data_IF_748319150854
#
_entry.id   IF_748319150854
#
_cell.length_a   1.000
_cell.length_b   1.000
_cell.length_c   1.000
_cell.angle_alpha   90.00
_cell.angle_beta   90.00
_cell.angle_gamma   90.00
#
_symmetry.space_group_name_H-M   'P 1'
#
loop_
_entity.id
_entity.type
_entity.pdbx_description
1 polymer ?
#
# COMPACT_ATOMS: atom_id res chain seq x y z
N UNK A 1 -22.06 -11.92 10.64
CA UNK A 1 -20.52 -12.16 11.16
C UNK A 1 -19.96 -11.40 9.57
N UNK A 2 -18.76 -10.90 9.65
CA UNK A 2 -18.06 -10.86 8.31
C UNK A 2 -17.35 -11.66 7.74
N UNK A 3 -17.70 -12.04 6.56
CA UNK A 3 -17.40 -13.04 5.90
C UNK A 3 -15.75 -12.58 5.41
N UNK A 4 -14.63 -13.94 5.33
CA UNK A 4 -13.92 -14.15 5.43
C UNK A 4 -13.13 -13.59 4.13
N UNK A 5 -12.57 -12.48 3.97
CA UNK A 5 -12.25 -11.68 2.73
C UNK A 5 -11.76 -12.65 1.72
N UNK A 6 -10.84 -13.62 1.64
CA UNK A 6 -10.62 -14.19 0.71
C UNK A 6 -11.03 -15.46 0.50
N UNK A 7 -12.35 -15.78 1.01
CA UNK A 7 -13.60 -17.38 0.67
C UNK A 7 -13.73 -16.60 -1.15
N UNK A 8 -13.48 -15.34 -1.82
CA UNK A 8 -14.08 -15.01 -3.20
C UNK A 8 -13.28 -15.35 -3.74
N UNK A 9 -11.52 -15.69 -3.46
CA UNK A 9 -10.55 -15.19 -3.91
C UNK A 9 -9.83 -16.42 -3.55
N UNK A 10 -9.95 -18.02 -3.88
CA UNK A 10 -8.94 -18.99 -3.55
C UNK A 10 -7.88 -19.32 -4.15
N UNK A 11 -7.82 -19.15 -5.14
CA UNK A 11 -6.36 -18.67 -6.17
C UNK A 11 -5.20 -17.55 -5.62
N UNK A 12 -5.67 -16.76 -5.17
CA UNK A 12 -5.49 -15.53 -4.83
C UNK A 12 -4.74 -16.03 -3.14
N UNK A 13 -5.47 -16.43 -2.32
CA UNK A 13 -5.53 -17.21 -0.86
C UNK A 13 -4.57 -18.48 -1.01
N UNK A 14 -4.54 -19.01 -2.32
CA UNK A 14 -3.33 -20.01 -2.06
C UNK A 14 -1.84 -19.11 -2.14
N UNK A 15 -1.70 -18.59 -2.91
CA UNK A 15 -0.38 -17.74 -3.53
C UNK A 15 -0.13 -17.10 -2.16
N UNK A 16 -1.24 -16.56 -1.37
CA UNK A 16 -0.32 -15.67 -0.22
C UNK A 16 -0.09 -16.43 0.76
N UNK A 17 -1.08 -17.73 0.75
CA UNK A 17 -0.81 -18.55 2.37
C UNK A 17 0.63 -19.19 1.62
N UNK A 18 1.08 -19.63 0.54
CA UNK A 18 2.27 -20.29 0.50
C UNK A 18 3.20 -19.27 0.43
N UNK A 19 3.32 -17.88 -0.22
CA UNK A 19 4.14 -16.85 0.32
C UNK A 19 4.49 -16.46 1.51
N UNK A 20 4.29 -16.52 2.41
CA UNK A 20 3.74 -16.33 4.02
C UNK A 20 4.32 -17.55 4.50
N UNK A 21 4.00 -18.87 4.58
CA UNK A 21 4.34 -19.76 5.11
C UNK A 21 5.47 -20.40 5.53
N UNK A 22 5.31 -20.34 6.59
CA UNK A 22 6.93 -20.94 6.98
C UNK A 22 8.43 -19.79 7.54
N UNK A 23 7.91 -18.48 7.21
CA UNK A 23 8.36 -17.45 7.06
C UNK A 23 8.25 -16.82 8.65
N UNK A 24 9.48 -16.89 9.59
CA UNK A 24 9.58 -15.81 10.81
C UNK A 24 8.92 -14.80 11.04
N UNK A 25 9.30 -14.03 9.66
CA UNK A 25 7.96 -12.53 9.11
C UNK A 25 6.69 -12.70 9.38
N UNK A 26 6.40 -13.32 8.82
CA UNK A 26 4.98 -13.84 8.74
C UNK A 26 4.15 -14.33 10.56
N UNK A 27 5.35 -14.59 11.41
CA UNK A 27 4.78 -14.62 12.55
C UNK A 27 4.65 -13.36 13.41
N UNK A 28 3.06 -13.22 13.55
CA UNK A 28 2.46 -11.82 13.91
C UNK A 28 1.30 -11.07 12.76
N UNK A 29 1.71 -10.14 12.77
CA UNK A 29 0.43 -9.11 12.15
C UNK A 29 0.94 -8.67 10.96
N UNK A 30 2.38 -9.31 10.40
CA UNK A 30 2.98 -8.25 9.38
C UNK A 30 1.86 -8.95 7.68
N UNK A 31 1.22 -9.70 7.56
CA UNK A 31 0.40 -10.25 6.18
C UNK A 31 -0.76 -8.76 6.33
N UNK A 32 -1.48 -9.01 7.31
CA UNK A 32 -2.25 -7.91 7.89
C UNK A 32 -1.56 -6.08 7.60
N UNK A 33 -0.31 -5.76 8.47
CA UNK A 33 0.37 -4.97 8.14
C UNK A 33 0.65 -4.43 6.36
N UNK A 34 0.72 -5.70 5.80
CA UNK A 34 0.89 -5.24 4.05
C UNK A 34 -0.44 -4.85 3.97
N UNK A 35 -2.01 -5.18 3.54
CA UNK A 35 -2.57 -4.50 3.48
C UNK A 35 -3.00 -3.21 3.66
N UNK A 36 -2.83 -2.92 5.22
CA UNK A 36 -2.75 -1.66 5.88
C UNK A 36 -1.88 -0.69 4.92
N UNK A 37 -0.54 -1.22 4.32
CA UNK A 37 0.31 -0.90 3.78
C UNK A 37 -0.28 0.56 2.34
N UNK A 38 -1.02 -0.69 1.53
CA UNK A 38 -1.48 -1.05 0.87
C UNK A 38 -2.70 0.19 0.65
N UNK A 39 -3.67 -0.18 2.03
CA UNK A 39 -4.37 1.08 1.64
C UNK A 39 -4.41 2.42 2.27
N UNK A 40 -3.11 2.51 2.85
CA UNK A 40 -2.46 3.35 3.15
C UNK A 40 -2.25 4.56 2.10
N UNK A 41 -2.02 3.98 1.08
CA UNK A 41 -1.16 4.50 0.22
C UNK A 41 -1.86 4.75 -0.93
N UNK A 42 -2.84 4.23 -1.12
CA UNK A 42 -3.87 4.88 -2.19
C UNK A 42 -4.99 5.62 -0.91
N UNK A 43 -5.19 5.82 -0.18
CA UNK A 43 -5.76 7.10 0.56
C UNK A 43 -4.44 7.97 1.31
N UNK A 44 -3.71 7.99 1.29
CA UNK A 44 -2.65 8.89 1.79
C UNK A 44 -2.89 10.56 1.34
N UNK A 45 -3.70 11.14 0.67
CA UNK A 45 -3.69 12.00 0.63
C UNK A 45 -4.90 12.52 1.23
N UNK A 46 -6.03 11.41 1.55
CA UNK A 46 -7.01 11.61 2.49
C UNK A 46 -6.55 11.67 3.78
N UNK A 47 -5.98 10.94 4.17
CA UNK A 47 -4.99 10.73 5.26
C UNK A 47 -3.94 12.21 5.98
N UNK A 48 -3.23 12.11 4.60
CA UNK A 48 -2.50 13.69 4.64
C UNK A 48 -3.35 15.08 5.32
N UNK A 49 -4.40 15.02 4.62
CA UNK A 49 -5.47 16.59 4.58
C UNK A 49 -5.97 16.47 6.09
N UNK A 50 -6.28 15.09 6.64
CA UNK A 50 -6.78 14.90 8.11
C UNK A 50 -5.52 15.25 9.14
N UNK A 51 -4.52 14.94 9.02
CA UNK A 51 -2.88 14.69 9.79
C UNK A 51 -3.03 16.34 9.94
N UNK A 52 -2.60 16.95 8.92
CA UNK A 52 -2.28 18.35 8.49
C UNK A 52 -3.30 19.36 8.97
N UNK A 53 -4.78 19.28 9.03
CA UNK A 53 -5.43 19.84 9.59
C UNK A 53 -5.39 20.24 10.89
N UNK A 54 -5.58 21.49 11.42
CA UNK A 54 -5.45 21.98 13.14
C UNK A 54 -6.37 21.61 14.23
N UNK A 55 -7.63 20.45 13.78
CA UNK A 55 -8.17 19.75 14.08
C UNK A 55 -8.38 18.38 14.11
N UNK A 56 -7.53 17.77 13.18
CA UNK A 56 -8.15 16.98 12.00
C UNK A 56 -8.08 15.34 13.16
N UNK A 57 -7.42 15.57 14.05
CA UNK A 57 -7.43 14.45 15.01
C UNK A 57 -7.84 14.10 16.51
N UNK A 58 -8.60 15.54 17.02
CA UNK A 58 -8.94 15.77 18.35
C UNK A 58 -10.57 14.85 18.54
N UNK A 59 -11.05 14.42 17.45
CA UNK A 59 -12.08 13.52 17.76
C UNK A 59 -11.91 12.51 18.15
N UNK A 60 -10.75 12.08 17.67
CA UNK A 60 -9.84 10.66 17.95
C UNK A 60 -9.23 10.60 19.34
N UNK A 61 -8.94 11.83 19.79
CA UNK A 61 -8.37 12.08 21.28
C UNK A 61 -6.31 11.44 21.06
N UNK A 62 -6.33 11.74 19.64
CA UNK A 62 -5.17 11.10 19.97
C UNK A 62 -3.69 12.47 18.92
N UNK A 63 -2.55 12.85 19.49
CA UNK A 63 -2.01 13.52 18.94
C UNK A 63 -1.16 13.09 17.71
N UNK A 64 -1.24 14.07 16.85
CA UNK A 64 -0.09 13.09 16.13
C UNK A 64 0.90 14.30 15.80
N UNK A 65 2.26 13.36 15.74
CA UNK A 65 3.94 14.28 15.97
C UNK A 65 4.67 13.67 14.31
N UNK A 66 3.81 13.33 13.51
CA UNK A 66 4.77 13.15 12.40
C UNK A 66 5.47 11.35 11.97
N UNK A 67 5.01 10.64 12.90
CA UNK A 67 5.85 9.61 12.52
C UNK A 67 4.82 8.23 12.10
N UNK A 68 5.48 7.66 11.46
CA UNK A 68 4.90 6.51 10.75
C UNK A 68 3.95 5.79 10.95
N UNK A 69 4.09 5.52 12.52
CA UNK A 69 3.26 4.55 13.24
C UNK A 69 2.01 5.24 13.97
N UNK A 70 2.22 6.72 14.29
CA UNK A 70 1.27 7.43 14.72
C UNK A 70 0.22 7.29 13.86
N UNK A 71 0.79 7.57 12.01
CA UNK A 71 0.21 7.67 11.07
C UNK A 71 -0.93 6.35 10.60
N UNK A 72 -0.42 5.06 11.23
CA UNK A 72 -0.89 3.91 11.28
C UNK A 72 -1.90 3.93 12.16
N UNK A 73 -1.68 4.05 13.09
CA UNK A 73 -2.73 4.06 14.47
C UNK A 73 -3.71 5.10 14.03
N UNK A 74 -3.30 6.40 14.05
CA UNK A 74 -4.78 6.91 13.51
C UNK A 74 -5.38 7.27 12.51
N UNK A 75 -5.01 5.97 11.17
CA UNK A 75 -5.76 5.42 10.07
C UNK A 75 -6.77 4.33 10.25
N UNK A 76 -6.43 3.19 11.41
CA UNK A 76 -7.17 2.41 11.76
C UNK A 76 -8.11 2.96 12.93
N UNK A 77 -7.62 3.83 13.86
CA UNK A 77 -8.45 4.59 14.89
C UNK A 77 -9.85 5.40 14.29
N UNK A 78 -9.23 6.12 13.20
CA UNK A 78 -10.16 7.06 12.15
C UNK A 78 -11.67 5.72 11.62
N UNK A 79 -10.92 4.66 11.08
CA UNK A 79 -12.04 3.86 10.23
C UNK A 79 -12.99 3.62 11.26
N UNK A 80 -12.48 3.06 12.45
CA UNK A 80 -12.63 2.52 13.89
C UNK A 80 -14.07 3.74 13.96
N UNK A 81 -13.91 4.90 14.58
CA UNK A 81 -14.61 6.26 14.74
C UNK A 81 -15.59 5.92 13.60
N UNK A 82 -15.53 6.24 12.41
CA UNK A 82 -16.63 6.60 11.83
C UNK A 82 -17.39 5.47 11.44
N UNK A 83 -17.48 4.02 11.74
CA UNK A 83 -18.15 2.77 11.71
C UNK A 83 -19.08 2.76 13.03
N UNK A 84 -18.02 3.63 14.23
CA UNK A 84 -19.27 3.40 15.21
C UNK A 84 -20.00 4.82 15.43
N UNK A 85 -19.51 5.95 14.86
CA UNK A 85 -20.23 6.92 14.41
C UNK A 85 -20.80 7.20 13.20
N UNK A 86 -21.83 6.39 13.41
CA UNK A 86 -22.92 6.86 11.60
C UNK A 86 -23.44 7.79 11.31
N UNK A 87 -23.16 8.90 11.87
CA UNK A 87 -23.73 10.31 11.41
C UNK A 87 -22.08 10.84 11.32
N UNK A 88 -20.86 10.45 11.04
CA UNK A 88 -20.13 11.56 11.03
C UNK A 88 -19.57 10.89 9.65
N UNK A 89 -19.11 12.26 8.82
CA UNK A 89 -18.71 12.64 7.78
C UNK A 89 -17.55 11.43 7.26
N UNK A 90 -17.23 10.82 6.26
CA UNK A 90 -16.48 9.44 6.05
C UNK A 90 -15.26 10.62 5.54
N UNK A 91 -14.20 10.67 6.39
CA UNK A 91 -12.79 11.20 5.97
C UNK A 91 -12.03 10.17 5.41
N UNK A 92 -12.44 8.75 5.43
CA UNK A 92 -11.70 7.52 4.95
C UNK A 92 -12.38 6.70 4.47
N UNK A 93 -12.11 6.33 3.62
CA UNK A 93 -13.01 4.52 3.04
C UNK A 93 -13.74 4.06 4.00
N UNK A 94 -14.85 3.96 3.92
CA UNK A 94 -15.51 3.02 5.09
C UNK A 94 -15.41 1.20 4.92
N UNK A 95 -15.79 -0.13 5.76
CA UNK A 95 -15.71 -1.07 5.40
C UNK A 95 -16.04 -1.83 4.03
N UNK A 96 -17.76 -0.86 3.68
CA UNK A 96 -18.20 -1.63 2.39
C UNK A 96 -17.35 -1.05 1.19
N UNK A 97 -16.72 0.38 0.78
CA UNK A 97 -15.26 0.43 0.34
C UNK A 97 -14.30 -0.77 0.21
N UNK A 98 -13.93 -0.40 1.41
CA UNK A 98 -12.34 -1.39 1.55
C UNK A 98 -12.84 -3.06 1.00
N UNK A 99 -13.74 -3.58 1.20
CA UNK A 99 -14.45 -4.96 1.16
C UNK A 99 -14.69 -5.23 -0.07
N UNK A 100 -15.30 -4.28 -0.96
CA UNK A 100 -15.56 -4.88 -2.21
C UNK A 100 -15.09 -3.72 -3.42
N UNK A 101 -14.37 -3.30 -2.66
CA UNK A 101 -13.36 -2.16 -4.09
C UNK A 101 -11.98 -2.98 -3.80
N UNK A 102 -11.13 -1.82 -2.67
CA UNK A 102 -10.03 -2.28 -2.58
C UNK A 102 -9.83 -3.84 -2.37
N UNK A 103 -9.93 -4.76 -1.47
CA UNK A 103 -9.63 -5.88 -1.36
C UNK A 103 -9.99 -6.71 -2.22
N UNK A 104 -10.84 -6.41 -3.27
CA UNK A 104 -10.87 -7.34 -4.56
C UNK A 104 -9.81 -6.89 -5.52
N UNK A 105 -9.23 -5.55 -5.48
CA UNK A 105 -8.02 -5.20 -6.30
C UNK A 105 -6.75 -5.85 -6.34
N UNK A 106 -6.52 -5.57 -4.63
CA UNK A 106 -5.15 -6.33 -4.09
C UNK A 106 -5.25 -7.58 -4.17
N UNK A 107 -6.29 -8.59 -3.99
CA UNK A 107 -6.04 -9.91 -4.11
C UNK A 107 -6.35 -10.23 -5.69
N UNK A 108 -6.25 -9.76 -7.11
CA UNK A 108 -5.97 -9.56 -7.82
C UNK A 108 -4.78 -9.70 -8.22
N UNK A 109 -4.06 -8.51 -7.97
CA UNK A 109 -2.99 -8.09 -8.17
C UNK A 109 -1.84 -9.33 -7.39
N UNK A 110 -2.20 -9.34 -6.15
CA UNK A 110 -0.91 -10.53 -5.19
C UNK A 110 -1.25 -11.72 -6.13
N UNK A 111 -1.98 -12.12 -6.74
CA UNK A 111 -2.13 -13.59 -7.49
C UNK A 111 -1.61 -13.13 -8.50
N UNK A 112 -1.77 -12.08 -9.03
CA UNK A 112 -0.91 -11.70 -11.03
C UNK A 112 0.53 -11.95 -10.56
N UNK A 113 1.37 -11.60 -9.48
CA UNK A 113 2.27 -10.83 -8.92
C UNK A 113 3.34 -12.00 -8.99
N UNK A 114 2.38 -13.23 -7.99
CA UNK A 114 3.11 -13.70 -7.37
C UNK A 114 2.79 -15.28 -8.22
N UNK A 115 1.86 -15.54 -8.63
CA UNK A 115 1.95 -16.77 -9.58
C UNK A 115 2.53 -16.78 -10.79
N UNK A 116 3.05 -15.55 -11.68
CA UNK A 116 3.22 -15.05 -13.17
C UNK A 116 4.56 -13.90 -13.17
N UNK A 117 3.65 -12.72 -12.36
CA UNK A 117 4.80 -11.08 -12.87
C UNK A 117 5.89 -11.24 -12.50
N UNK A 118 6.11 -11.47 -11.32
CA UNK A 118 7.44 -11.78 -10.39
C UNK A 118 7.76 -12.88 -9.58
N UNK A 119 7.61 -13.55 -9.86
CA UNK A 119 8.02 -15.52 -9.17
C UNK A 119 8.83 -15.47 -8.26
N UNK A 120 8.81 -15.83 -7.40
CA UNK A 120 10.37 -15.87 -6.03
C UNK A 120 10.29 -14.98 -5.71
N UNK A 121 9.66 -13.49 -5.83
CA UNK A 121 9.55 -12.20 -4.80
C UNK A 121 9.48 -12.69 -3.20
N UNK A 122 10.43 -12.15 -2.53
CA UNK A 122 10.87 -12.32 -1.00
C UNK A 122 9.75 -11.60 -0.43
N UNK A 123 9.42 -12.24 0.92
CA UNK A 123 8.41 -11.49 2.10
C UNK A 123 9.01 -9.99 2.53
N UNK A 124 10.17 -9.95 2.81
CA UNK A 124 11.20 -9.00 3.18
C UNK A 124 10.24 -7.55 2.18
N UNK A 125 9.79 -8.22 1.14
CA UNK A 125 9.56 -7.10 -0.05
C UNK A 125 8.28 -6.69 0.41
N UNK A 126 7.73 -7.62 1.18
CA UNK A 126 5.94 -6.82 1.15
C UNK A 126 5.63 -5.57 1.58
N UNK A 127 6.30 -4.58 1.99
CA UNK A 127 5.73 -3.08 1.71
C UNK A 127 6.00 -2.56 1.19
N UNK A 128 7.23 -2.52 -0.23
CA UNK A 128 6.99 -2.42 -1.65
C UNK A 128 6.37 -2.94 -2.38
N UNK A 129 6.05 -4.02 -2.40
CA UNK A 129 5.21 -4.75 -3.10
C UNK A 129 3.84 -4.05 -2.46
N UNK A 130 3.12 -3.97 -1.57
CA UNK A 130 2.00 -2.97 -1.49
C UNK A 130 1.86 -1.54 -1.41
N UNK A 131 2.71 -1.00 -1.90
CA UNK A 131 3.08 0.33 -2.17
C UNK A 131 3.19 0.55 -4.00
N UNK A 132 3.44 -0.67 -4.62
CA UNK A 132 3.30 -0.84 -5.99
C UNK A 132 1.87 -1.29 -6.55
N UNK A 133 0.81 -2.24 -5.50
CA UNK A 133 -0.36 -2.75 -5.67
C UNK A 133 -1.09 -1.58 -5.41
N UNK A 134 -0.78 -0.51 -4.58
CA UNK A 134 -2.02 1.09 -4.73
C UNK A 134 -1.39 1.72 -5.83
N UNK A 135 -0.27 1.91 -6.10
CA UNK A 135 -0.42 2.56 -7.70
C UNK A 135 -0.73 1.76 -8.92
N UNK A 136 -0.39 0.51 -8.81
CA UNK A 136 -1.30 -0.17 -10.60
C UNK A 136 -2.84 -0.06 -10.51
N UNK A 137 -3.50 0.22 -8.41
CA UNK A 137 -4.76 0.36 -8.43
C UNK A 137 -5.49 1.58 -8.61
N UNK A 138 -4.34 2.47 -8.33
CA UNK A 138 -4.81 3.98 -8.94
C UNK A 138 -4.68 4.56 -10.15
N UNK A 139 -3.89 3.78 -11.30
CA UNK A 139 -3.66 4.10 -12.21
C UNK A 139 -4.81 2.85 -13.47
N UNK A 140 -5.07 2.06 -12.29
CA UNK A 140 -6.15 1.31 -13.21
C UNK A 140 -4.88 0.63 -14.62
N UNK A 141 -4.18 0.18 -14.20
CA UNK A 141 -2.95 -0.57 -15.40
C UNK A 141 -3.63 -1.86 -15.64
N UNK A 142 -3.54 -2.11 -17.12
CA UNK A 142 -4.49 -3.48 -17.70
C UNK A 142 -3.14 -4.36 -17.33
N UNK A 143 -3.50 -5.53 -16.40
CA UNK A 143 -2.70 -6.43 -15.97
C UNK A 143 -2.45 -7.42 -16.05
N UNK A 144 -2.98 -7.38 -17.14
CA UNK A 144 -3.08 -9.10 -18.53
C UNK A 144 -2.13 -8.42 -19.85
N UNK A 145 -1.92 -7.25 -20.07
CA UNK A 145 -1.50 -6.76 -21.02
C UNK A 145 -0.19 -5.52 -20.73
N UNK A 146 0.80 -6.16 -19.39
CA UNK A 146 1.91 -5.74 -19.28
C UNK A 146 2.65 -6.40 -19.61
N UNK A 147 4.06 -5.85 -20.55
CA UNK A 147 4.92 -6.70 -20.91
C UNK A 147 6.01 -7.01 -20.49
N UNK A 148 6.87 -7.86 -20.88
CA UNK A 148 8.30 -8.40 -20.38
C UNK A 148 8.77 -7.34 -19.40
N UNK A 149 9.08 -6.59 -20.40
CA UNK A 149 10.09 -4.85 -20.01
C UNK A 149 9.65 -4.68 -19.08
N UNK A 150 8.49 -4.11 -18.76
CA UNK A 150 7.33 -3.50 -17.60
C UNK A 150 7.68 -4.52 -16.22
N UNK A 151 7.27 -5.77 -16.09
CA UNK A 151 7.42 -6.73 -15.62
C UNK A 151 8.90 -7.00 -14.76
N UNK A 152 9.55 -6.78 -15.66
CA UNK A 152 11.22 -6.77 -15.30
C UNK A 152 11.85 -5.26 -14.59
N UNK A 153 11.17 -4.06 -14.53
CA UNK A 153 11.64 -3.24 -14.35
C UNK A 153 10.66 -3.05 -13.10
N UNK A 154 9.56 -3.65 -12.94
CA UNK A 154 8.68 -3.39 -11.67
C UNK A 154 9.53 -4.31 -10.75
N UNK A 155 10.03 -5.97 -11.01
CA UNK A 155 10.68 -6.78 -10.47
C UNK A 155 11.63 -5.75 -9.60
N UNK A 156 12.90 -5.41 -10.45
CA UNK A 156 13.76 -4.50 -10.44
C UNK A 156 13.15 -3.40 -9.26
N UNK A 157 12.17 -2.73 -9.29
CA UNK A 157 11.55 -1.73 -8.24
C UNK A 157 11.39 -1.82 -7.24
N UNK A 158 10.51 -2.92 -7.11
CA UNK A 158 10.25 -4.20 -5.72
C UNK A 158 11.43 -4.53 -5.07
N UNK A 159 12.39 -5.13 -5.40
CA UNK A 159 13.71 -5.55 -5.06
C UNK A 159 14.65 -4.52 -4.47
N UNK A 160 14.60 -3.50 -5.43
CA UNK A 160 16.05 -2.28 -5.52
C UNK A 160 15.31 -1.09 -5.44
N UNK A 161 14.44 -0.63 -4.96
CA UNK A 161 13.33 0.62 -5.10
C UNK A 161 14.11 1.66 -4.90
N UNK A 162 15.48 1.82 -4.71
CA UNK A 162 16.64 3.04 -4.87
C UNK A 162 17.05 3.36 -5.49
N UNK A 163 17.64 1.80 -6.40
CA UNK A 163 18.09 2.16 -7.37
C UNK A 163 17.80 2.18 -8.48
N UNK A 164 16.63 1.82 -8.75
CA UNK A 164 15.43 1.86 -10.08
C UNK A 164 14.88 2.94 -9.84
N UNK A 165 14.48 3.67 -8.88
CA UNK A 165 13.87 4.59 -8.48
C UNK A 165 14.66 6.00 -9.22
N UNK A 166 16.24 5.68 -8.99
CA UNK A 166 17.32 6.38 -9.88
C UNK A 166 17.42 6.74 -10.90
N UNK A 167 17.57 5.25 -11.49
CA UNK A 167 17.60 5.03 -12.80
C UNK A 167 16.23 5.38 -13.67
N UNK A 168 14.92 5.80 -13.01
CA UNK A 168 14.10 5.87 -13.48
C UNK A 168 13.70 7.59 -13.80
N UNK A 169 13.66 8.01 -12.44
CA UNK A 169 13.65 9.35 -12.54
C UNK A 169 14.66 10.48 -12.71
N UNK A 170 15.88 10.05 -13.14
CA UNK A 170 16.66 10.53 -13.49
C UNK A 170 17.64 11.79 -12.93
N UNK A 171 17.12 11.74 -11.34
CA UNK A 171 17.48 13.16 -10.80
C UNK A 171 18.83 12.79 -8.79
N UNK A 172 18.91 13.14 -8.28
CA UNK A 172 19.74 12.93 -7.35
C UNK A 172 19.26 12.88 -6.00
N UNK A 173 17.80 12.64 -5.72
CA UNK A 173 16.57 12.37 -4.63
C UNK A 173 15.48 11.36 -5.04
N UNK A 174 15.50 10.46 -5.39
CA UNK A 174 15.18 9.52 -6.55
C UNK A 174 14.15 8.88 -5.55
N UNK A 175 14.51 8.46 -4.44
CA UNK A 175 13.15 7.18 -3.69
C UNK A 175 13.25 7.25 -2.06
N UNK A 176 12.81 8.41 -1.49
CA UNK A 176 12.43 8.54 -0.42
C UNK A 176 13.18 7.63 0.75
N UNK A 177 13.96 7.82 2.02
CA UNK A 177 13.61 6.74 2.86
C UNK A 177 13.18 7.56 4.34
N UNK A 178 12.04 6.82 4.53
CA UNK A 178 11.12 7.96 5.05
C UNK A 178 11.59 7.69 6.79
N UNK A 179 12.93 7.20 7.21
CA UNK A 179 13.12 7.15 8.61
C UNK A 179 12.18 7.10 10.07
N UNK A 180 11.11 6.58 9.52
CA UNK A 180 9.96 7.01 10.42
C UNK A 180 8.86 8.32 10.68
N UNK A 181 9.53 9.30 9.53
CA UNK A 181 8.50 10.10 9.60
C UNK A 181 7.77 9.85 8.37
N UNK A 182 6.50 10.81 8.90
CA UNK A 182 5.29 10.93 7.75
C UNK A 182 5.65 11.82 7.03
N UNK A 183 5.45 12.94 7.32
CA UNK A 183 4.94 13.88 6.52
C UNK A 183 6.66 14.83 5.85
N UNK A 184 7.90 14.43 6.01
CA UNK A 184 9.04 15.05 6.10
C UNK A 184 8.86 14.93 3.76
N UNK A 185 9.76 15.87 3.36
CA UNK A 185 10.01 15.72 2.18
C UNK A 185 10.56 14.78 2.07
N UNK A 186 11.41 13.87 2.85
CA UNK A 186 11.96 12.07 2.36
C UNK A 186 10.65 11.31 3.42
N UNK A 187 9.44 11.28 4.02
CA UNK A 187 8.33 10.52 4.72
C UNK A 187 7.49 9.71 4.01
N UNK A 188 7.35 9.00 4.63
CA UNK A 188 6.14 8.04 4.31
C UNK A 188 5.25 8.19 3.24
N UNK A 189 4.51 9.80 3.39
CA UNK A 189 3.40 9.71 2.28
C UNK A 189 4.38 10.13 0.73
N UNK A 190 5.72 10.67 1.12
CA UNK A 190 6.51 10.81 -0.43
C UNK A 190 6.90 10.59 -0.84
N UNK A 191 7.18 8.53 -0.07
CA UNK A 191 7.51 7.32 -1.07
C UNK A 191 6.61 6.76 -1.40
N UNK A 192 5.16 7.04 -1.22
CA UNK A 192 3.90 6.90 -2.15
C UNK A 192 3.70 7.77 -2.77
N UNK A 193 3.44 8.96 -3.31
CA UNK A 193 3.95 9.70 -4.47
C UNK A 193 5.28 9.11 -5.41
N UNK A 194 6.21 8.87 -4.59
CA UNK A 194 7.43 8.33 -5.81
C UNK A 194 7.23 7.20 -6.44
N UNK A 195 6.36 6.18 -5.52
CA UNK A 195 5.97 5.15 -6.24
C UNK A 195 5.21 5.27 -7.05
N UNK A 196 3.97 6.11 -7.35
CA UNK A 196 3.28 6.60 -8.38
C UNK A 196 3.72 6.95 -9.65
N UNK A 197 4.99 7.97 -8.87
CA UNK A 197 5.82 8.52 -9.99
C UNK A 197 6.23 8.07 -11.07
N UNK A 198 7.30 6.41 -10.18
CA UNK A 198 7.98 5.24 -11.22
C UNK A 198 7.38 4.18 -11.77
N UNK A 199 5.96 4.13 -11.38
CA UNK A 199 5.59 2.91 -11.58
C UNK A 199 4.40 3.67 -13.46
N UNK A 200 4.32 4.83 -13.06
CA UNK A 200 3.98 5.76 -14.48
C UNK A 200 4.95 5.50 -15.46
N UNK A 201 6.40 6.03 -15.15
CA UNK A 201 7.73 6.16 -15.71
C UNK A 201 7.68 4.40 -16.63
N UNK A 202 7.67 3.53 -15.69
CA UNK A 202 7.71 2.23 -16.00
C UNK A 202 6.94 2.13 -17.10
N UNK A 203 5.06 2.74 -17.33
CA UNK A 203 4.40 2.27 -18.44
C UNK A 203 4.63 2.85 -19.72
N UNK A 204 5.68 4.27 -19.55
CA UNK A 204 5.83 4.88 -20.41
C UNK A 204 7.30 4.40 -21.06
N UNK A 205 7.50 3.31 -20.83
CA UNK A 205 9.01 2.74 -21.58
C UNK A 205 8.81 2.17 -22.44
#
# INVERSE_FOLDING_TARGET
GIAHPWDEYSQAREEWDEWWRGKSIAKGQTPSLMFLWYLICLERNRLGDMLNAQSGTNHLKINFRGTIEESLDIYCAQIQYQEIEADSVDILSNIDTISNNYFPSFAKWIYKILSSGIPGISVDKYKQLALFIAAAVEMDLPMDDLSDEQWNWIGEFIRRPRKTGREILSDSDDYPEPKGRWTTARGQKQQCEKTIEIVRNIMDL
#
